data_IF_698376123657
#
_entry.id   IF_698376123657
#
_cell.length_a   1.000
_cell.length_b   1.000
_cell.length_c   1.000
_cell.angle_alpha   90.00
_cell.angle_beta   90.00
_cell.angle_gamma   90.00
#
_symmetry.space_group_name_H-M   'P 1'
#
loop_
_entity.id
_entity.type
_entity.pdbx_description
1 polymer ?
#
# COMPACT_ATOMS: atom_id res chain seq x y z
N UNK A 1 37.16 -12.62 -65.16
CA UNK A 1 38.71 -12.41 -64.87
C UNK A 1 38.40 -11.46 -63.58
N UNK A 2 38.70 -11.63 -62.42
CA UNK A 2 38.72 -11.29 -61.07
C UNK A 2 38.31 -11.97 -59.81
N UNK A 3 39.43 -12.80 -59.31
CA UNK A 3 38.83 -13.56 -58.27
C UNK A 3 39.01 -12.85 -57.11
N UNK A 4 38.38 -13.29 -56.37
CA UNK A 4 37.48 -12.81 -54.52
C UNK A 4 38.26 -14.61 -54.04
N UNK A 5 39.11 -14.47 -53.31
CA UNK A 5 39.09 -15.72 -52.78
C UNK A 5 39.21 -15.95 -50.81
N UNK A 6 37.61 -16.02 -50.49
CA UNK A 6 37.77 -16.36 -49.04
C UNK A 6 36.90 -17.31 -48.75
N UNK A 7 37.69 -18.36 -48.83
CA UNK A 7 37.36 -20.26 -47.79
C UNK A 7 36.27 -19.58 -46.93
N UNK A 8 35.23 -19.38 -46.13
CA UNK A 8 35.24 -19.44 -44.84
C UNK A 8 33.85 -20.79 -44.68
N UNK A 9 34.42 -21.57 -44.23
CA UNK A 9 33.86 -23.20 -43.80
C UNK A 9 32.80 -22.80 -42.64
N UNK A 10 31.78 -23.61 -42.83
CA UNK A 10 30.82 -23.72 -41.80
C UNK A 10 31.16 -24.49 -40.80
N UNK A 11 30.78 -23.88 -39.48
CA UNK A 11 30.46 -24.78 -38.22
C UNK A 11 28.99 -25.69 -37.83
N UNK A 12 29.40 -26.91 -38.10
CA UNK A 12 28.30 -27.51 -37.75
C UNK A 12 27.50 -27.19 -36.51
N UNK A 13 26.48 -27.88 -36.13
CA UNK A 13 25.81 -27.13 -34.92
C UNK A 13 26.29 -28.53 -33.52
N UNK A 14 26.84 -27.67 -32.62
CA UNK A 14 27.30 -28.62 -31.43
C UNK A 14 27.58 -27.65 -29.86
N UNK A 15 26.43 -27.99 -29.41
CA UNK A 15 27.16 -27.70 -27.57
C UNK A 15 27.72 -26.43 -27.56
N UNK A 16 26.69 -25.79 -26.53
CA UNK A 16 26.86 -24.52 -24.90
C UNK A 16 25.43 -24.60 -24.41
N UNK A 17 24.79 -25.78 -23.82
CA UNK A 17 24.21 -25.89 -22.53
C UNK A 17 24.58 -24.73 -21.91
N UNK A 18 25.46 -24.21 -21.43
CA UNK A 18 25.75 -23.34 -20.53
C UNK A 18 25.55 -21.78 -20.18
N UNK A 19 25.33 -21.51 -22.01
CA UNK A 19 24.80 -19.96 -22.23
C UNK A 19 23.54 -20.19 -21.51
N UNK A 20 22.34 -21.08 -21.52
CA UNK A 20 21.44 -21.02 -21.29
C UNK A 20 21.27 -21.21 -19.42
N UNK A 21 22.10 -21.81 -18.69
CA UNK A 21 21.89 -21.66 -17.73
C UNK A 21 22.07 -20.18 -16.42
N UNK A 22 22.82 -19.93 -17.39
CA UNK A 22 23.44 -18.08 -17.08
C UNK A 22 22.00 -17.43 -17.26
N UNK A 23 21.54 -17.42 -18.90
CA UNK A 23 20.37 -16.56 -18.69
C UNK A 23 19.37 -16.76 -17.52
N UNK A 24 18.74 -18.06 -17.48
CA UNK A 24 18.00 -18.41 -16.10
C UNK A 24 18.55 -17.82 -14.92
N UNK A 25 19.43 -17.99 -14.43
CA UNK A 25 19.90 -17.52 -13.05
C UNK A 25 19.45 -15.95 -12.96
N UNK A 26 19.33 -14.67 -14.06
CA UNK A 26 19.66 -13.29 -14.30
C UNK A 26 17.73 -13.31 -14.10
N UNK A 27 17.42 -13.69 -14.67
CA UNK A 27 15.95 -13.54 -14.46
C UNK A 27 15.05 -13.67 -12.75
N UNK A 28 16.34 -13.87 -12.17
CA UNK A 28 15.51 -14.69 -10.52
C UNK A 28 16.36 -13.50 -10.02
N UNK A 29 16.97 -12.43 -10.69
CA UNK A 29 17.59 -11.48 -9.43
C UNK A 29 16.27 -10.15 -9.01
N UNK A 30 15.36 -10.20 -10.49
CA UNK A 30 14.60 -9.00 -10.01
C UNK A 30 13.70 -9.02 -8.67
N UNK A 31 14.27 -8.98 -7.57
CA UNK A 31 13.78 -8.54 -6.07
C UNK A 31 13.48 -6.72 -6.67
N UNK A 32 12.46 -6.26 -6.71
CA UNK A 32 12.40 -5.03 -6.72
C UNK A 32 12.24 -4.70 -5.14
N UNK A 33 13.21 -4.59 -4.31
CA UNK A 33 12.59 -3.64 -3.18
C UNK A 33 12.11 -2.57 -3.02
N UNK A 34 10.91 -2.18 -2.39
CA UNK A 34 10.22 -1.64 -2.48
C UNK A 34 11.46 -0.26 -1.86
N UNK A 35 11.43 1.31 -2.96
CA UNK A 35 12.04 1.95 -2.25
C UNK A 35 12.10 2.64 -0.84
N UNK A 36 12.50 3.21 -0.01
CA UNK A 36 12.36 3.06 1.33
C UNK A 36 11.99 4.43 1.74
N UNK A 37 10.53 4.03 1.95
CA UNK A 37 9.31 5.35 2.65
C UNK A 37 10.70 6.51 3.28
N UNK A 38 10.16 7.71 2.31
CA UNK A 38 11.04 8.91 3.28
C UNK A 38 10.59 10.11 2.86
N UNK A 39 10.07 10.53 4.18
CA UNK A 39 9.28 12.05 4.39
C UNK A 39 10.28 13.39 3.62
N UNK A 40 9.65 14.17 2.51
CA UNK A 40 9.96 14.91 1.64
C UNK A 40 10.07 16.41 2.41
N UNK A 41 10.15 17.23 2.11
CA UNK A 41 10.48 18.78 2.81
C UNK A 41 9.02 18.90 1.67
N UNK A 42 8.28 19.57 3.11
CA UNK A 42 6.41 19.89 2.49
C UNK A 42 5.31 19.40 2.82
N UNK A 43 5.88 17.56 2.91
CA UNK A 43 4.86 16.74 3.22
C UNK A 43 4.16 17.40 4.32
N UNK A 44 3.13 16.41 3.79
CA UNK A 44 1.80 16.58 5.37
C UNK A 44 1.38 15.11 5.52
N UNK A 45 1.38 15.29 6.83
CA UNK A 45 1.39 13.84 7.48
C UNK A 45 -0.06 13.69 8.66
N UNK A 46 -1.32 12.66 8.30
CA UNK A 46 -2.17 12.70 9.16
C UNK A 46 -2.29 11.16 9.74
N UNK A 47 -2.13 11.73 10.86
CA UNK A 47 -2.89 10.19 11.64
C UNK A 47 -4.63 10.13 12.11
N UNK A 48 -4.52 9.10 11.57
CA UNK A 48 -5.75 8.45 11.28
C UNK A 48 -6.34 7.49 12.58
N UNK A 49 -7.04 7.26 12.89
CA UNK A 49 -7.77 6.04 13.99
C UNK A 49 -8.51 6.54 15.14
N UNK A 50 -8.89 5.31 15.60
CA UNK A 50 -9.53 5.80 17.19
C UNK A 50 -9.76 6.00 18.16
N UNK A 51 -9.85 5.97 19.11
CA UNK A 51 -9.73 6.61 20.69
C UNK A 51 -8.46 6.80 20.92
N UNK A 52 -7.87 5.80 20.62
CA UNK A 52 -6.04 5.96 20.52
C UNK A 52 -5.42 7.28 20.21
N UNK A 53 -5.75 7.17 18.69
CA UNK A 53 -5.43 8.44 18.34
C UNK A 53 -6.10 9.94 18.71
N UNK A 54 -7.13 9.83 18.79
CA UNK A 54 -8.12 10.81 19.26
C UNK A 54 -7.41 11.04 20.63
N UNK A 55 -6.68 10.68 21.81
CA UNK A 55 -6.40 11.06 22.73
C UNK A 55 -5.07 11.76 22.74
N UNK A 56 -4.10 10.96 21.49
CA UNK A 56 -2.58 11.79 21.70
C UNK A 56 -2.86 13.31 21.14
N UNK A 57 -4.10 13.77 20.61
CA UNK A 57 -4.06 15.65 20.74
C UNK A 57 -4.62 15.98 21.19
N UNK A 58 -5.01 15.28 22.60
CA UNK A 58 -4.44 15.94 23.73
C UNK A 58 -3.95 16.87 24.39
N UNK A 59 -2.35 16.13 24.03
CA UNK A 59 -1.20 16.88 24.77
C UNK A 59 -0.10 17.11 23.43
N UNK A 60 -0.54 16.68 22.19
CA UNK A 60 0.24 16.98 20.83
C UNK A 60 1.98 16.34 21.18
N UNK A 61 1.97 15.41 21.96
CA UNK A 61 3.43 14.84 22.01
C UNK A 61 4.32 13.98 20.64
N UNK A 62 3.64 13.19 20.02
CA UNK A 62 3.52 12.86 19.06
C UNK A 62 3.99 14.12 17.69
N UNK A 63 3.23 14.41 17.57
CA UNK A 63 3.62 15.70 16.93
C UNK A 63 5.09 16.73 16.36
N UNK A 64 4.70 16.71 18.41
CA UNK A 64 5.92 17.69 18.71
C UNK A 64 7.25 16.87 18.57
N UNK A 65 7.64 15.71 18.77
CA UNK A 65 8.35 14.90 18.76
C UNK A 65 9.02 14.77 17.46
N UNK A 66 8.35 14.30 16.22
CA UNK A 66 7.86 14.07 15.30
C UNK A 66 8.59 15.48 13.96
N UNK A 67 8.24 16.44 14.51
CA UNK A 67 8.23 17.71 13.98
C UNK A 67 9.97 18.11 14.40
N UNK A 68 10.28 17.50 15.96
CA UNK A 68 12.07 17.98 16.76
C UNK A 68 12.96 16.94 15.42
N UNK A 69 12.52 15.79 15.40
CA UNK A 69 13.41 15.08 15.06
C UNK A 69 14.07 15.35 13.09
N UNK A 70 12.28 15.98 12.58
CA UNK A 70 12.60 16.50 11.07
C UNK A 70 12.72 17.78 11.13
N UNK A 71 14.14 18.23 11.99
CA UNK A 71 14.20 19.44 11.92
C UNK A 71 14.39 20.33 10.26
N UNK A 72 15.29 19.32 9.83
CA UNK A 72 16.06 19.94 8.79
C UNK A 72 14.53 19.87 7.22
N UNK A 73 13.78 19.49 7.69
CA UNK A 73 12.55 19.79 6.82
C UNK A 73 10.87 20.49 7.01
N UNK A 74 10.95 21.03 6.56
CA UNK A 74 8.90 21.76 6.75
C UNK A 74 7.81 20.79 6.63
N UNK A 75 7.98 19.28 7.40
CA UNK A 75 6.76 18.35 7.59
C UNK A 75 5.77 18.90 8.15
N UNK A 76 4.56 18.73 7.92
CA UNK A 76 3.47 19.09 9.11
C UNK A 76 2.96 18.09 9.20
N UNK A 77 2.58 17.48 10.68
CA UNK A 77 1.44 16.46 11.48
C UNK A 77 0.65 17.21 11.77
N UNK A 78 -0.43 15.96 11.65
CA UNK A 78 -1.74 16.36 12.45
C UNK A 78 -2.57 14.92 12.37
N UNK A 79 -3.23 15.17 13.41
CA UNK A 79 -3.82 14.09 14.39
C UNK A 79 -5.16 14.22 13.83
N UNK A 80 -6.37 13.14 13.22
CA UNK A 80 -7.63 13.41 12.84
C UNK A 80 -8.23 12.20 13.31
N UNK A 81 -7.67 11.61 14.44
CA UNK A 81 -8.37 10.68 15.49
C UNK A 81 -9.90 10.54 15.82
N UNK A 82 -10.63 10.00 15.70
CA UNK A 82 -12.05 9.86 16.21
C UNK A 82 -12.41 8.56 16.92
N UNK A 83 -13.02 9.34 18.00
CA UNK A 83 -13.48 7.65 18.58
C UNK A 83 -14.86 7.01 18.00
N UNK A 84 -14.88 5.82 18.26
CA UNK A 84 -15.74 4.94 17.49
C UNK A 84 -15.28 4.65 16.05
N UNK A 85 -13.81 5.48 15.56
CA UNK A 85 -13.74 5.25 14.59
C UNK A 85 -12.89 3.73 14.38
N UNK A 86 -13.46 2.66 13.86
CA UNK A 86 -13.18 1.31 13.32
C UNK A 86 -13.26 0.87 11.89
N UNK A 87 -12.84 -0.14 11.03
CA UNK A 87 -13.21 -0.43 10.15
C UNK A 87 -13.79 -1.76 10.47
N UNK A 88 -14.02 -2.44 11.75
CA UNK A 88 -14.75 -3.58 11.61
C UNK A 88 -16.32 -3.96 12.03
N UNK A 89 -16.43 -2.70 13.07
CA UNK A 89 -17.84 -2.84 13.67
C UNK A 89 -18.98 -2.70 12.80
N UNK A 90 -18.81 -1.41 11.85
CA UNK A 90 -20.26 -0.96 11.22
C UNK A 90 -20.47 -2.21 10.31
N UNK A 91 -19.80 -3.17 9.59
CA UNK A 91 -20.41 -4.48 8.66
C UNK A 91 -21.25 -5.52 10.15
N UNK A 92 -20.60 -5.51 11.16
CA UNK A 92 -21.32 -6.08 12.16
C UNK A 92 -22.72 -5.66 12.32
N UNK A 93 -22.99 -4.44 12.44
CA UNK A 93 -23.97 -4.10 12.47
C UNK A 93 -25.26 -4.51 11.50
N UNK A 94 -24.91 -4.57 10.18
CA UNK A 94 -25.45 -4.62 9.03
C UNK A 94 -26.85 -5.26 9.29
N UNK A 95 -26.45 -6.92 9.34
CA UNK A 95 -28.28 -7.75 9.56
C UNK A 95 -29.00 -7.27 11.31
N UNK A 96 -28.06 -6.55 11.99
CA UNK A 96 -29.19 -6.11 13.61
C UNK A 96 -29.90 -5.15 12.56
N UNK A 97 -29.73 -3.88 12.16
CA UNK A 97 -30.21 -3.37 11.80
C UNK A 97 -31.79 -3.43 10.73
N UNK A 98 -31.16 -4.59 9.37
CA UNK A 98 -31.57 -4.33 8.80
C UNK A 98 -32.85 -5.31 9.60
N UNK A 99 -32.89 -6.35 10.66
CA UNK A 99 -33.79 -6.41 11.66
C UNK A 99 -34.57 -5.72 11.78
N UNK A 100 -33.91 -4.42 12.62
CA UNK A 100 -35.29 -4.16 13.02
C UNK A 100 -35.91 -2.91 12.43
N UNK A 101 -35.30 -2.69 10.89
CA UNK A 101 -35.96 -1.94 9.65
C UNK A 101 -37.22 -2.66 9.68
N UNK A 102 -37.21 -4.10 9.28
CA UNK A 102 -38.01 -4.94 8.39
C UNK A 102 -39.29 -4.83 10.13
N UNK A 103 -38.61 -5.04 11.31
CA UNK A 103 -39.71 -4.93 12.29
C UNK A 103 -40.42 -3.36 12.11
N UNK A 104 -39.38 -2.13 11.96
CA UNK A 104 -40.34 -0.87 12.10
C UNK A 104 -41.27 -0.87 11.05
N UNK A 105 -41.06 -1.59 9.81
CA UNK A 105 -42.17 -1.50 8.54
C UNK A 105 -42.61 -2.21 8.99
N UNK A 106 -43.27 -3.33 9.56
CA UNK A 106 -44.22 -4.12 10.07
C UNK A 106 -45.02 -3.27 10.74
N UNK A 107 -44.64 -3.03 11.70
CA UNK A 107 -45.87 -1.70 12.98
C UNK A 107 -46.25 -0.38 12.04
N UNK A 108 -45.17 0.20 10.86
CA UNK A 108 -45.75 1.19 10.38
C UNK A 108 -46.98 0.45 9.51
N UNK A 109 -47.27 -0.13 8.80
CA UNK A 109 -48.11 -1.01 8.34
C UNK A 109 -49.39 -1.61 9.11
N UNK A 110 -48.71 -1.90 10.20
CA UNK A 110 -50.31 -2.12 11.68
C UNK A 110 -51.08 -1.04 11.76
N UNK A 111 -49.92 0.20 11.92
CA UNK A 111 -50.36 1.67 12.68
C UNK A 111 -51.33 2.34 11.14
N UNK A 112 -51.10 2.06 10.01
CA UNK A 112 -51.92 2.36 8.86
C UNK A 112 -52.88 1.82 7.84
N UNK A 113 -53.44 0.69 8.70
CA UNK A 113 -54.58 0.22 8.49
C UNK A 113 -55.44 0.19 9.29
#
# INVERSE_FOLDING_TARGET
MSLDPEGLVSPRPTCCPLIVLTAVFAVFATTSAAAPFELRDGDRVVFVGGSFIERMQQHGYLETLLTTVHRDRNITFRNLGWSGDNAVEIPQFDPLIEKQEKRIQALLRELAG
#
